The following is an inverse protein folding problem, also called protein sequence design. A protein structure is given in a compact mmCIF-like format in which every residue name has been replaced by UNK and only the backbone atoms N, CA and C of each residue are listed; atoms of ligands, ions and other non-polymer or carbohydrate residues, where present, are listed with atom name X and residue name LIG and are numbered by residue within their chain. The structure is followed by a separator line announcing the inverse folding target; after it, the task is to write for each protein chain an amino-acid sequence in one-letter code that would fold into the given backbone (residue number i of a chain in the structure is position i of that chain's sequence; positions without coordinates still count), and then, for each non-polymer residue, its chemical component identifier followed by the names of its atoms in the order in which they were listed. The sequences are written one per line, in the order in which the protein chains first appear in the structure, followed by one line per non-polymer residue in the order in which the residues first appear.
data_IF_518768765024
#
_entry.id   IF_518768765024
#
_cell.length_a   1.000
_cell.length_b   1.000
_cell.length_c   1.000
_cell.angle_alpha   90.00
_cell.angle_beta   90.00
_cell.angle_gamma   90.00
#
_symmetry.space_group_name_H-M   'P 1'
#
loop_
_entity.id
_entity.type
_entity.pdbx_description
1 polymer ?
#
# COMPACT_ATOMS: atom_id res chain seq x y z
N UNK A 1 -84.60 40.44 17.09
CA UNK A 1 -83.89 41.13 17.57
C UNK A 1 -83.37 40.43 18.52
N UNK A 2 -81.92 39.87 18.43
CA UNK A 2 -81.40 38.77 19.56
C UNK A 2 -80.45 39.08 20.22
N UNK A 3 -80.00 37.69 20.91
CA UNK A 3 -79.28 38.06 22.38
C UNK A 3 -77.21 38.78 22.20
N UNK A 4 -76.74 38.74 22.94
CA UNK A 4 -75.88 37.70 23.05
C UNK A 4 -76.12 37.18 24.97
N UNK A 5 -76.07 36.08 24.91
CA UNK A 5 -75.89 34.94 26.06
C UNK A 5 -74.09 35.32 26.57
N UNK A 6 -74.33 35.46 27.78
CA UNK A 6 -72.82 35.12 28.53
C UNK A 6 -73.30 34.08 29.49
N UNK A 7 -72.26 32.90 28.74
CA UNK A 7 -72.07 31.60 29.94
C UNK A 7 -71.60 32.04 30.89
N UNK A 8 -72.13 31.83 32.54
CA UNK A 8 -71.12 32.19 33.34
C UNK A 8 -70.67 30.32 33.64
N UNK A 9 -69.01 30.06 33.31
CA UNK A 9 -68.45 29.05 33.86
C UNK A 9 -68.39 29.02 35.54
N UNK A 10 -69.06 27.26 36.18
CA UNK A 10 -69.03 27.26 37.38
C UNK A 10 -67.45 27.66 37.86
N UNK A 11 -67.30 28.29 38.96
CA UNK A 11 -65.96 28.12 39.76
C UNK A 11 -64.96 26.40 40.14
N UNK A 12 -64.13 27.16 40.04
CA UNK A 12 -63.36 25.87 40.38
C UNK A 12 -63.24 25.30 41.79
N UNK A 13 -63.78 24.13 41.97
CA UNK A 13 -63.74 23.02 43.07
C UNK A 13 -62.59 23.81 43.70
N UNK A 14 -62.40 24.11 44.85
CA UNK A 14 -61.12 23.55 45.81
C UNK A 14 -60.67 22.19 45.90
N UNK A 15 -59.75 21.91 45.66
CA UNK A 15 -59.14 20.84 45.99
C UNK A 15 -58.51 20.62 47.12
N UNK A 16 -59.02 19.79 47.94
CA UNK A 16 -58.87 19.25 49.77
C UNK A 16 -57.32 19.27 49.23
N UNK A 17 -56.39 19.46 50.14
CA UNK A 17 -54.91 19.41 50.14
C UNK A 17 -54.87 17.73 50.64
N UNK A 18 -54.83 16.62 50.01
CA UNK A 18 -54.50 14.99 50.31
C UNK A 18 -53.11 14.31 50.90
N UNK A 19 -52.15 15.45 51.29
CA UNK A 19 -51.00 15.39 51.85
C UNK A 19 -51.69 14.61 53.06
N UNK A 20 -52.45 15.01 53.93
CA UNK A 20 -52.46 13.82 55.26
C UNK A 20 -52.65 12.62 55.24
N UNK A 21 -52.85 12.36 53.95
CA UNK A 21 -53.15 10.50 53.56
C UNK A 21 -51.56 10.12 53.00
N UNK A 22 -50.29 11.07 52.99
CA UNK A 22 -49.45 10.52 52.35
C UNK A 22 -48.34 9.13 53.59
N UNK A 23 -48.70 9.85 54.67
CA UNK A 23 -47.74 8.69 55.77
C UNK A 23 -48.62 7.91 55.80
N UNK A 24 -49.96 7.50 55.58
CA UNK A 24 -50.76 6.49 56.07
C UNK A 24 -50.48 5.64 55.34
N UNK A 25 -50.23 6.26 53.89
CA UNK A 25 -49.84 5.47 52.61
C UNK A 25 -48.35 4.62 52.77
N UNK A 26 -47.83 5.60 53.03
CA UNK A 26 -46.18 5.68 53.18
C UNK A 26 -46.09 4.00 54.37
N UNK A 27 -46.90 4.89 55.82
CA UNK A 27 -46.51 3.52 56.48
C UNK A 27 -47.29 2.35 56.00
N UNK A 28 -48.14 2.26 55.54
CA UNK A 28 -49.32 1.15 54.68
C UNK A 28 -48.10 0.29 53.77
N UNK A 29 -47.18 0.80 53.05
CA UNK A 29 -46.42 0.45 51.85
C UNK A 29 -45.26 -0.38 52.70
N UNK A 30 -44.70 0.18 53.72
CA UNK A 30 -43.76 0.26 54.87
C UNK A 30 -44.22 -1.42 55.29
N UNK A 31 -45.27 -0.98 55.82
CA UNK A 31 -45.59 -2.24 56.47
C UNK A 31 -45.75 -3.68 55.57
N UNK A 32 -46.21 -3.28 54.26
CA UNK A 32 -46.45 -4.61 53.50
C UNK A 32 -45.19 -5.20 52.77
N UNK A 33 -43.97 -3.97 52.67
CA UNK A 33 -42.59 -4.46 52.49
C UNK A 33 -41.97 -5.20 53.30
N UNK A 34 -42.37 -4.70 54.88
CA UNK A 34 -42.32 -5.65 55.79
C UNK A 34 -42.68 -7.03 55.81
N UNK A 35 -43.45 -7.38 55.84
CA UNK A 35 -44.26 -8.48 55.90
C UNK A 35 -43.95 -9.28 54.83
N UNK A 36 -43.31 -9.04 53.82
CA UNK A 36 -42.46 -9.61 52.70
C UNK A 36 -40.64 -9.65 52.46
N UNK A 37 -40.30 -9.71 53.84
CA UNK A 37 -38.64 -10.59 54.11
C UNK A 37 -38.11 -10.48 52.55
N UNK A 38 -38.31 -11.12 51.82
CA UNK A 38 -37.69 -12.22 51.19
C UNK A 38 -37.92 -11.38 49.73
N UNK A 39 -39.16 -10.50 49.18
CA UNK A 39 -38.82 -9.48 48.09
C UNK A 39 -38.02 -8.58 48.59
N UNK A 40 -38.42 -7.85 49.87
CA UNK A 40 -37.22 -6.85 50.14
C UNK A 40 -36.02 -7.07 50.08
N UNK A 41 -35.27 -8.80 50.47
CA UNK A 41 -33.62 -8.75 50.15
C UNK A 41 -33.65 -9.27 48.74
N UNK A 42 -34.35 -9.02 48.03
CA UNK A 42 -34.06 -9.37 46.69
C UNK A 42 -33.70 -7.49 46.24
N UNK A 43 -34.85 -7.32 46.34
CA UNK A 43 -34.96 -5.34 45.67
C UNK A 43 -33.50 -4.59 46.42
N UNK A 44 -32.77 -5.66 47.36
CA UNK A 44 -31.55 -4.67 48.27
C UNK A 44 -30.47 -5.74 47.24
N UNK A 45 -30.37 -6.83 47.32
CA UNK A 45 -29.33 -7.81 46.65
C UNK A 45 -29.43 -7.67 45.23
N UNK A 46 -30.24 -7.89 44.65
CA UNK A 46 -30.31 -7.62 43.04
C UNK A 46 -28.65 -6.79 42.44
N UNK A 47 -29.74 -5.56 42.73
CA UNK A 47 -27.97 -4.25 42.34
C UNK A 47 -26.96 -4.40 43.15
N UNK A 48 -26.79 -4.56 44.31
CA UNK A 48 -25.42 -4.89 44.94
C UNK A 48 -24.77 -5.95 43.96
N UNK A 49 -25.68 -7.05 43.53
CA UNK A 49 -24.82 -8.33 43.18
C UNK A 49 -24.65 -7.82 41.48
N UNK A 50 -25.10 -6.54 40.64
CA UNK A 50 -25.12 -6.81 39.41
C UNK A 50 -23.34 -5.31 39.81
N UNK A 51 -23.58 -4.68 40.76
CA UNK A 51 -22.29 -3.90 40.73
C UNK A 51 -20.70 -4.94 41.51
N UNK A 52 -21.42 -5.87 42.25
CA UNK A 52 -19.95 -6.90 42.38
C UNK A 52 -19.84 -7.31 41.25
N UNK A 53 -20.84 -8.05 40.26
CA UNK A 53 -19.97 -8.18 39.18
C UNK A 53 -19.31 -7.62 38.08
N UNK A 54 -20.09 -6.13 38.10
CA UNK A 54 -19.48 -5.22 37.15
C UNK A 54 -18.22 -5.02 37.17
N UNK A 55 -17.69 -5.02 39.20
CA UNK A 55 -16.73 -4.64 39.49
C UNK A 55 -15.76 -6.01 39.40
N UNK A 56 -16.12 -6.92 39.57
CA UNK A 56 -15.16 -8.17 38.99
C UNK A 56 -15.00 -8.35 37.20
N UNK A 57 -15.75 -7.99 36.52
CA UNK A 57 -15.38 -7.64 35.62
C UNK A 57 -14.62 -6.87 34.68
N UNK A 58 -14.60 -5.62 35.55
CA UNK A 58 -13.94 -4.61 35.78
C UNK A 58 -11.92 -4.82 35.67
N UNK A 59 -12.17 -5.81 37.25
CA UNK A 59 -11.24 -5.87 37.24
C UNK A 59 -10.23 -7.22 36.75
N UNK A 60 -11.08 -7.80 35.06
CA UNK A 60 -10.16 -8.55 34.24
C UNK A 60 -9.96 -7.47 33.22
N UNK A 61 -10.09 -6.19 33.43
CA UNK A 61 -9.88 -5.24 32.02
C UNK A 61 -8.28 -4.38 32.58
N UNK A 62 -7.68 -4.29 31.92
CA UNK A 62 -6.10 -3.82 32.45
C UNK A 62 -6.42 -2.65 31.74
N UNK A 63 -6.37 -1.21 32.47
CA UNK A 63 -6.02 0.10 32.24
C UNK A 63 -4.96 0.63 31.08
N UNK A 64 -4.67 0.47 29.98
CA UNK A 64 -3.87 0.88 29.02
C UNK A 64 -3.57 2.74 28.83
N UNK A 65 -2.61 3.05 29.74
CA UNK A 65 -1.97 4.23 29.29
C UNK A 65 -1.49 4.58 28.14
N UNK A 66 -2.74 5.17 26.95
CA UNK A 66 -2.09 5.36 25.58
C UNK A 66 -1.60 6.98 25.69
N UNK A 67 -0.05 6.84 25.24
CA UNK A 67 0.43 8.24 25.19
C UNK A 67 -0.04 9.58 23.78
N UNK A 68 -0.01 10.54 24.03
CA UNK A 68 -0.40 11.53 23.00
C UNK A 68 0.06 11.06 21.93
N UNK A 69 -0.47 11.15 21.01
CA UNK A 69 -0.50 11.14 18.95
C UNK A 69 -0.59 9.85 19.02
N UNK A 70 -0.14 9.32 17.73
CA UNK A 70 -0.21 8.18 17.18
C UNK A 70 0.11 7.10 17.61
N UNK A 71 -0.30 6.26 18.23
CA UNK A 71 -0.24 5.31 18.94
C UNK A 71 -0.38 3.69 18.87
N UNK A 72 0.33 2.74 18.70
CA UNK A 72 0.50 1.20 18.59
C UNK A 72 0.30 1.27 19.95
N UNK A 73 -0.52 0.65 20.75
CA UNK A 73 -0.49 0.04 22.38
C UNK A 73 0.29 1.02 23.12
N UNK A 74 1.62 0.69 23.83
CA UNK A 74 2.06 1.41 24.54
C UNK A 74 2.76 2.34 23.89
N UNK A 75 3.13 2.53 22.61
CA UNK A 75 4.21 3.20 22.05
C UNK A 75 3.86 4.44 21.20
N UNK A 76 4.64 5.66 21.59
CA UNK A 76 3.97 6.86 20.48
C UNK A 76 4.95 6.66 19.25
N UNK A 77 4.27 6.73 18.40
CA UNK A 77 5.19 7.03 16.76
C UNK A 77 4.99 8.85 16.44
N UNK A 78 5.69 9.02 16.19
CA UNK A 78 5.82 10.74 15.01
C UNK A 78 5.22 9.73 13.33
N UNK A 79 4.82 10.74 12.69
CA UNK A 79 4.36 10.56 11.53
C UNK A 79 4.84 9.88 10.56
N UNK A 80 6.78 10.24 10.61
CA UNK A 80 7.95 10.18 9.99
C UNK A 80 8.88 9.14 10.49
N UNK A 81 8.54 8.63 11.84
CA UNK A 81 9.34 7.68 12.55
C UNK A 81 10.04 6.36 11.67
N UNK A 82 11.06 6.88 11.46
CA UNK A 82 12.25 5.35 10.30
C UNK A 82 12.65 4.67 11.09
N UNK A 83 12.83 3.75 11.21
CA UNK A 83 14.37 2.97 12.18
C UNK A 83 14.54 1.71 10.77
N UNK A 84 15.17 2.36 9.90
CA UNK A 84 15.99 1.59 9.22
C UNK A 84 16.71 2.53 7.79
N UNK A 85 17.61 1.93 6.96
CA UNK A 85 18.82 2.16 6.31
C UNK A 85 18.25 1.67 5.25
N UNK A 86 17.36 1.88 4.08
CA UNK A 86 17.68 1.14 2.47
C UNK A 86 17.17 2.67 1.60
N UNK A 87 18.07 2.97 0.58
CA UNK A 87 18.31 3.42 -0.58
C UNK A 87 16.94 3.29 -1.60
N UNK A 88 16.35 2.09 -1.92
CA UNK A 88 14.77 2.18 -2.27
C UNK A 88 13.65 2.21 -1.40
N UNK A 89 13.72 3.21 -0.47
CA UNK A 89 12.71 3.07 1.04
C UNK A 89 13.15 2.20 1.99
N UNK A 90 13.45 2.50 2.58
CA UNK A 90 13.63 1.74 4.25
C UNK A 90 12.54 0.67 4.45
N UNK A 91 13.72 -0.14 5.13
CA UNK A 91 12.41 -1.74 5.49
C UNK A 91 12.01 -1.20 6.46
N UNK A 92 12.58 0.01 7.21
CA UNK A 92 11.38 0.50 8.20
C UNK A 92 10.62 1.79 7.69
N UNK A 93 9.16 1.74 6.79
CA UNK A 93 8.19 2.53 6.14
C UNK A 93 8.35 3.47 8.11
N UNK A 94 7.46 4.50 8.02
CA UNK A 94 7.01 5.10 8.90
C UNK A 94 5.85 4.20 8.67
N UNK A 95 4.95 3.89 10.30
CA UNK A 95 4.01 3.47 10.60
C UNK A 95 2.83 3.65 9.75
N UNK A 96 2.71 5.31 9.63
CA UNK A 96 1.17 6.07 9.42
C UNK A 96 1.41 6.43 8.33
N UNK A 97 2.37 6.60 7.34
CA UNK A 97 2.90 7.11 5.80
C UNK A 97 4.03 6.46 5.75
N UNK A 98 3.36 5.75 4.23
CA UNK A 98 4.65 5.26 3.38
C UNK A 98 5.01 6.29 2.00
N UNK A 99 5.99 6.79 2.10
CA UNK A 99 6.28 7.09 0.51
C UNK A 99 6.09 6.39 -0.17
N UNK A 100 6.09 6.85 -1.28
CA UNK A 100 5.95 6.24 -2.81
C UNK A 100 7.51 6.42 -3.40
N UNK A 101 7.79 5.04 -3.80
CA UNK A 101 9.58 5.43 -4.16
C UNK A 101 9.42 6.22 -5.54
N UNK A 102 10.30 7.50 -5.74
CA UNK A 102 10.25 8.25 -6.97
C UNK A 102 10.70 7.74 -8.22
N UNK A 103 10.28 7.26 -9.33
CA UNK A 103 10.96 7.26 -10.54
C UNK A 103 12.66 7.04 -10.58
N UNK A 104 13.20 7.65 -9.90
CA UNK A 104 14.83 7.56 -9.99
C UNK A 104 15.27 6.79 -8.88
N UNK A 105 14.22 6.61 -7.64
CA UNK A 105 14.76 5.72 -6.75
C UNK A 105 14.60 4.25 -7.49
N UNK A 106 13.19 3.84 -7.90
CA UNK A 106 12.65 2.70 -8.72
C UNK A 106 13.90 2.12 -9.91
N UNK A 107 14.79 2.96 -10.58
CA UNK A 107 15.86 3.05 -11.63
C UNK A 107 16.91 2.61 -10.89
N UNK A 108 16.95 3.04 -9.33
CA UNK A 108 18.28 2.61 -8.95
C UNK A 108 18.34 1.27 -8.01
N UNK A 109 16.93 0.99 -7.71
CA UNK A 109 16.64 -0.48 -7.59
C UNK A 109 16.68 -1.41 -8.45
N UNK A 110 16.36 -0.82 -9.47
CA UNK A 110 16.37 -2.24 -10.58
C UNK A 110 18.00 -2.49 -10.83
N UNK A 111 18.18 -1.44 -10.62
CA UNK A 111 19.92 -1.63 -10.97
C UNK A 111 20.47 -2.67 -9.76
N UNK A 112 20.51 -2.67 -8.77
CA UNK A 112 20.36 -3.13 -7.14
C UNK A 112 20.34 -4.84 -7.55
N UNK A 113 18.83 -4.89 -8.33
CA UNK A 113 18.22 -5.82 -8.09
C UNK A 113 18.51 -6.86 -9.25
N UNK A 114 19.06 -6.21 -10.25
CA UNK A 114 19.83 -7.01 -11.04
C UNK A 114 20.86 -7.65 -10.77
N UNK A 115 21.43 -7.54 -9.93
CA UNK A 115 22.60 -8.11 -9.42
C UNK A 115 22.15 -8.88 -8.34
N UNK A 116 21.06 -8.48 -7.33
CA UNK A 116 20.63 -9.64 -6.51
C UNK A 116 20.22 -10.71 -7.08
N UNK A 117 19.56 -10.49 -8.29
CA UNK A 117 18.58 -11.82 -8.78
C UNK A 117 19.17 -12.31 -10.14
N UNK A 118 20.96 -11.47 -10.11
CA UNK A 118 21.59 -12.38 -11.00
C UNK A 118 21.97 -13.77 -11.15
N UNK A 119 22.33 -14.74 -11.87
CA UNK A 119 22.16 -16.09 -12.48
C UNK A 119 23.49 -16.66 -11.68
N UNK A 120 23.74 -17.94 -11.38
CA UNK A 120 24.89 -18.74 -11.69
C UNK A 120 26.10 -17.57 -10.45
N UNK A 121 25.60 -16.57 -9.47
CA UNK A 121 26.03 -15.92 -8.71
C UNK A 121 27.61 -16.76 -7.85
N UNK A 122 27.31 -18.18 -7.24
CA UNK A 122 28.37 -18.77 -6.83
C UNK A 122 29.28 -19.08 -7.96
N UNK A 123 29.40 -18.68 -9.16
CA UNK A 123 30.63 -19.16 -9.93
C UNK A 123 31.38 -17.81 -9.97
N UNK A 124 30.60 -16.65 -9.35
CA UNK A 124 31.78 -15.20 -9.64
C UNK A 124 33.00 -15.43 -8.59
N UNK A 125 34.12 -14.73 -8.88
CA UNK A 125 35.25 -14.69 -7.86
C UNK A 125 34.85 -13.55 -6.78
N UNK A 126 35.18 -13.65 -5.86
CA UNK A 126 34.97 -12.29 -4.71
C UNK A 126 35.06 -10.70 -5.04
N UNK A 127 36.05 -11.00 -6.06
CA UNK A 127 36.55 -10.06 -6.82
C UNK A 127 35.68 -9.38 -7.67
N UNK A 128 35.54 -9.93 -8.63
CA UNK A 128 34.44 -9.93 -9.73
C UNK A 128 33.24 -9.73 -8.84
N UNK A 129 32.60 -10.41 -8.42
CA UNK A 129 31.36 -9.98 -7.65
C UNK A 129 31.47 -8.75 -6.98
N UNK A 130 32.63 -8.25 -6.00
CA UNK A 130 31.92 -7.44 -5.56
C UNK A 130 32.69 -5.91 -6.80
N UNK A 131 32.86 -5.91 -8.14
CA UNK A 131 33.29 -4.72 -8.75
C UNK A 131 31.88 -4.96 -9.59
N UNK A 132 30.89 -6.35 -10.06
CA UNK A 132 29.98 -5.95 -10.49
C UNK A 132 28.65 -5.50 -9.50
N UNK A 133 28.31 -6.02 -8.54
CA UNK A 133 28.06 -5.34 -7.48
C UNK A 133 27.84 -3.58 -7.55
N UNK A 134 29.43 -3.09 -7.13
CA UNK A 134 29.25 -1.86 -6.88
C UNK A 134 29.23 -1.72 -8.28
N UNK A 135 29.33 -1.50 -9.33
CA UNK A 135 29.11 -0.80 -10.59
C UNK A 135 27.81 -0.49 -10.92
N UNK A 136 27.14 -1.96 -10.46
CA UNK A 136 25.95 -2.33 -10.51
C UNK A 136 24.29 -1.13 -10.08
N UNK A 137 25.24 -1.70 -8.52
CA UNK A 137 24.11 -0.87 -7.85
C UNK A 137 24.51 0.52 -7.31
N UNK A 138 25.68 0.84 -7.46
CA UNK A 138 26.59 2.72 -7.39
C UNK A 138 26.55 2.84 -8.63
N UNK A 139 27.51 2.33 -9.33
CA UNK A 139 27.60 2.67 -11.14
C UNK A 139 26.54 2.94 -12.00
N UNK A 140 25.19 2.57 -11.72
CA UNK A 140 23.95 2.47 -12.59
C UNK A 140 24.49 2.29 -13.63
N UNK A 141 25.67 0.86 -13.98
CA UNK A 141 25.43 0.34 -15.22
C UNK A 141 24.52 -0.54 -15.78
N UNK A 142 23.46 0.13 -16.25
CA UNK A 142 22.32 -1.17 -16.57
C UNK A 142 22.04 -0.99 -18.36
N UNK A 143 22.61 -0.48 -19.17
CA UNK A 143 22.75 -0.42 -20.53
C UNK A 143 22.57 -1.35 -21.64
N UNK A 144 21.66 -1.87 -22.33
CA UNK A 144 22.27 -3.41 -23.03
C UNK A 144 22.93 -2.66 -24.44
N UNK A 145 23.03 -1.45 -24.36
CA UNK A 145 24.18 -0.68 -25.34
C UNK A 145 25.61 -0.92 -24.90
N UNK A 146 26.05 -1.54 -25.41
CA UNK A 146 27.74 -2.15 -25.42
C UNK A 146 28.87 -0.74 -25.24
N UNK A 147 28.21 0.01 -26.39
CA UNK A 147 28.78 1.23 -26.69
C UNK A 147 28.52 2.43 -25.44
N UNK A 148 27.63 2.25 -24.49
CA UNK A 148 27.27 3.13 -23.71
C UNK A 148 28.42 3.48 -22.53
N UNK A 149 28.98 4.16 -22.47
CA UNK A 149 29.69 4.70 -20.49
C UNK A 149 28.87 3.42 -19.59
N UNK A 150 27.45 3.73 -19.66
CA UNK A 150 27.23 2.84 -18.81
C UNK A 150 26.34 1.15 -18.96
N UNK A 151 27.23 0.54 -19.98
CA UNK A 151 26.72 -0.42 -20.54
C UNK A 151 27.30 -1.51 -19.28
N UNK A 152 26.86 -2.17 -19.25
CA UNK A 152 26.91 -3.77 -17.94
C UNK A 152 28.50 -3.89 -17.82
N UNK A 153 28.90 -4.16 -16.81
CA UNK A 153 30.69 -4.61 -17.06
C UNK A 153 30.65 -5.79 -17.31
N UNK A 154 31.96 -6.31 -17.36
CA UNK A 154 32.27 -7.37 -18.10
C UNK A 154 32.37 -8.41 -17.49
N UNK A 155 32.39 -8.05 -16.09
CA UNK A 155 32.05 -9.28 -14.61
C UNK A 155 30.96 -9.69 -14.48
N UNK A 156 30.01 -8.97 -15.24
CA UNK A 156 28.85 -8.85 -14.88
C UNK A 156 28.17 -10.47 -15.79
N UNK A 157 28.75 -10.05 -17.64
CA UNK A 157 28.70 -10.65 -18.52
C UNK A 157 28.12 -12.26 -18.09
N UNK A 158 27.22 -12.56 -19.04
CA UNK A 158 27.04 -14.10 -18.84
C UNK A 158 25.83 -14.37 -17.12
N UNK A 159 26.35 -13.67 -17.04
CA UNK A 159 25.61 -13.60 -15.04
C UNK A 159 24.31 -13.28 -14.68
N UNK A 160 24.63 -11.65 -14.91
CA UNK A 160 23.55 -10.97 -15.04
C UNK A 160 22.75 -10.46 -16.26
N UNK A 161 21.44 -10.60 -15.90
CA UNK A 161 20.78 -10.03 -16.82
C UNK A 161 19.94 -8.61 -16.33
N UNK A 162 19.46 -7.17 -16.77
CA UNK A 162 19.14 -5.96 -16.38
C UNK A 162 17.73 -6.20 -16.19
N UNK A 163 17.38 -6.16 -15.02
CA UNK A 163 16.14 -5.01 -15.37
C UNK A 163 15.78 -4.00 -15.94
N UNK A 164 14.53 -4.53 -16.38
CA UNK A 164 13.93 -2.56 -17.03
C UNK A 164 12.54 -3.03 -17.30
N UNK A 165 12.10 -1.56 -17.51
CA UNK A 165 10.63 -1.64 -17.78
C UNK A 165 10.15 -1.73 -19.23
N UNK A 166 8.86 -2.63 -19.57
CA UNK A 166 8.82 -2.79 -20.76
C UNK A 166 7.60 -1.98 -21.40
N UNK A 167 7.95 -1.34 -22.32
CA UNK A 167 7.02 -0.83 -22.84
C UNK A 167 6.35 -1.42 -24.55
N UNK A 168 5.30 -1.48 -24.62
CA UNK A 168 4.69 -2.08 -25.74
C UNK A 168 2.91 -1.48 -26.18
N UNK A 169 2.26 -1.30 -27.11
CA UNK A 169 3.30 -1.40 -28.40
C UNK A 169 4.57 -0.12 -28.88
N UNK A 170 5.22 -1.35 -29.66
CA UNK A 170 6.61 0.35 -30.01
C UNK A 170 5.72 1.18 -31.00
N UNK A 171 5.20 2.36 -31.08
CA UNK A 171 5.27 2.72 -31.96
C UNK A 171 5.33 4.07 -32.06
N UNK A 172 4.64 4.93 -32.83
CA UNK A 172 5.22 6.45 -33.41
C UNK A 172 4.98 7.42 -31.88
N UNK A 173 4.01 6.97 -30.90
CA UNK A 173 3.47 7.47 -29.72
C UNK A 173 4.46 7.11 -28.86
N UNK A 174 4.61 5.93 -28.31
CA UNK A 174 5.08 5.43 -27.52
C UNK A 174 6.90 5.97 -27.84
N UNK A 175 7.50 5.67 -28.94
CA UNK A 175 9.06 6.38 -29.04
C UNK A 175 8.99 7.99 -29.02
N UNK A 176 8.12 8.77 -29.83
CA UNK A 176 8.58 10.23 -30.09
C UNK A 176 8.04 11.10 -29.09
N UNK A 177 6.49 10.55 -28.31
CA UNK A 177 6.21 11.27 -26.87
C UNK A 177 6.50 10.41 -25.97
N UNK A 178 6.03 10.11 -25.40
CA UNK A 178 6.14 9.20 -23.99
C UNK A 178 7.42 9.08 -23.40
N UNK A 179 8.64 8.15 -24.13
CA UNK A 179 9.77 8.01 -23.87
C UNK A 179 10.44 9.31 -24.29
N UNK A 180 10.73 10.06 -25.21
CA UNK A 180 11.41 11.18 -25.12
C UNK A 180 10.90 12.49 -24.11
N UNK A 181 10.01 12.39 -23.71
CA UNK A 181 9.50 13.07 -22.81
C UNK A 181 10.29 12.56 -21.02
N UNK A 182 10.07 11.11 -21.27
CA UNK A 182 10.62 10.44 -19.89
C UNK A 182 11.70 10.37 -19.58
N UNK A 183 12.78 10.64 -20.92
CA UNK A 183 14.06 10.81 -21.15
C UNK A 183 14.52 11.87 -20.64
N UNK A 184 14.21 12.85 -20.99
CA UNK A 184 14.62 14.31 -20.57
C UNK A 184 13.84 14.45 -19.29
N UNK A 185 12.99 13.53 -18.73
CA UNK A 185 12.64 14.14 -16.84
C UNK A 185 13.59 12.74 -16.25
N UNK A 186 13.76 12.18 -16.91
CA UNK A 186 14.55 11.22 -15.81
C UNK A 186 16.00 10.94 -16.94
N UNK A 187 16.99 11.80 -16.94
CA UNK A 187 18.30 11.63 -17.47
C UNK A 187 19.15 10.67 -16.13
N UNK A 188 20.39 10.71 -16.76
CA UNK A 188 21.85 10.02 -15.87
C UNK A 188 21.88 10.91 -15.26
N UNK A 189 21.35 10.94 -13.86
CA UNK A 189 22.24 11.62 -12.36
C UNK A 189 23.00 11.26 -11.99
N UNK A 190 24.21 11.79 -12.12
CA UNK A 190 25.86 11.65 -11.44
C UNK A 190 25.95 12.41 -9.99
N UNK A 191 25.82 11.54 -9.15
CA UNK A 191 26.22 12.52 -7.35
C UNK A 191 27.54 12.22 -7.07
N UNK A 192 28.53 13.07 -6.83
CA UNK A 192 29.49 12.90 -6.26
C UNK A 192 29.40 13.14 -5.07
N UNK A 193 30.41 12.42 -4.22
CA UNK A 193 30.58 12.53 -3.28
C UNK A 193 31.41 13.11 -2.88
N UNK A 194 31.91 14.14 -2.09
CA UNK A 194 33.33 15.18 -2.21
C UNK A 194 34.32 14.51 -0.79
N UNK A 195 33.70 14.04 -0.69
CA UNK A 195 34.77 13.34 0.73
C UNK A 195 35.44 11.74 -0.05
N UNK A 196 35.18 11.06 -0.73
CA UNK A 196 35.57 10.10 -1.00
C UNK A 196 35.36 10.06 -3.04
N UNK A 197 36.42 9.35 -3.68
CA UNK A 197 36.55 9.59 -4.72
C UNK A 197 35.18 8.45 -5.42
N UNK A 198 34.19 8.24 -5.02
CA UNK A 198 32.94 7.47 -5.10
C UNK A 198 31.95 8.55 -5.83
N UNK A 199 31.06 8.08 -6.70
CA UNK A 199 30.20 8.46 -7.72
C UNK A 199 28.62 7.47 -7.40
N UNK A 200 27.66 7.70 -6.95
CA UNK A 200 26.67 7.53 -7.14
C UNK A 200 25.80 7.98 -8.27
N UNK A 201 25.51 7.15 -9.43
CA UNK A 201 24.95 6.89 -10.40
C UNK A 201 23.79 6.55 -10.55
N UNK A 202 22.57 7.22 -10.69
CA UNK A 202 21.26 7.26 -10.70
C UNK A 202 20.60 6.82 -11.96
N UNK A 203 20.53 5.31 -12.82
CA UNK A 203 20.61 5.32 -14.11
C UNK A 203 19.34 6.26 -14.65
N UNK A 204 19.40 6.36 -16.17
CA UNK A 204 18.57 6.89 -17.10
C UNK A 204 17.16 6.33 -17.22
N UNK A 205 16.44 6.90 -17.50
CA UNK A 205 14.88 5.76 -18.25
C UNK A 205 15.50 5.20 -19.38
N UNK A 206 16.33 6.01 -20.24
CA UNK A 206 16.78 5.64 -21.44
C UNK A 206 17.63 4.24 -21.46
N UNK A 207 18.46 3.60 -20.66
CA UNK A 207 19.09 2.61 -20.49
C UNK A 207 18.57 1.52 -19.64
N UNK A 208 17.00 2.10 -18.82
CA UNK A 208 16.23 1.32 -18.02
C UNK A 208 15.15 0.80 -18.47
N UNK A 209 14.63 1.11 -20.15
CA UNK A 209 13.61 0.49 -20.63
C UNK A 209 13.47 -0.14 -21.81
N UNK A 210 12.74 -1.05 -22.69
CA UNK A 210 12.93 -1.61 -23.27
C UNK A 210 11.59 -1.84 -24.17
N UNK A 211 11.40 -1.97 -25.51
CA UNK A 211 10.41 -1.90 -26.70
C UNK A 211 10.48 -3.50 -26.78
N UNK A 212 8.95 -3.36 -27.18
CA UNK A 212 8.41 -4.55 -27.92
C UNK A 212 7.19 -4.56 -28.92
N UNK A 213 7.21 -4.69 -29.86
CA UNK A 213 7.06 -4.51 -30.74
C UNK A 213 4.85 -4.30 -30.61
N UNK A 214 4.70 -5.52 -29.83
CA UNK A 214 2.68 -6.19 -29.77
C UNK A 214 2.81 -6.41 -28.39
N UNK A 215 1.95 -6.03 -27.47
CA UNK A 215 1.39 -7.35 -26.49
C UNK A 215 1.82 -8.31 -26.53
N UNK A 216 1.54 -9.41 -27.51
CA UNK A 216 1.55 -10.54 -27.60
C UNK A 216 3.29 -10.82 -27.98
N UNK A 217 4.21 -10.08 -28.53
CA UNK A 217 5.63 -10.06 -28.36
C UNK A 217 6.37 -10.22 -26.99
N UNK A 218 5.64 -9.23 -26.21
CA UNK A 218 6.42 -8.96 -24.63
C UNK A 218 5.69 -10.75 -24.29
N UNK A 219 4.45 -10.81 -24.23
CA UNK A 219 4.36 -11.72 -23.40
C UNK A 219 5.05 -13.03 -23.97
N UNK A 220 4.64 -13.79 -25.27
CA UNK A 220 5.68 -14.61 -25.95
C UNK A 220 7.35 -14.53 -25.41
N UNK A 221 8.01 -13.28 -25.20
CA UNK A 221 9.01 -13.29 -24.06
C UNK A 221 9.42 -13.63 -23.16
N UNK A 222 8.72 -13.26 -22.35
CA UNK A 222 8.82 -13.42 -21.08
C UNK A 222 8.58 -15.11 -20.69
N UNK A 223 7.62 -15.77 -21.39
CA UNK A 223 7.20 -17.68 -21.95
C UNK A 223 8.31 -17.88 -22.19
N UNK A 224 9.09 -16.96 -23.27
CA UNK A 224 10.32 -18.09 -23.72
C UNK A 224 11.48 -18.28 -22.87
N UNK A 225 11.93 -19.87 -23.63
CA UNK A 225 13.04 -20.44 -22.72
C UNK A 225 13.86 -19.40 -22.36
N UNK A 226 14.50 -18.40 -23.20
CA UNK A 226 15.80 -17.99 -23.19
C UNK A 226 15.78 -15.95 -22.06
N UNK A 227 13.87 -16.30 -21.42
CA UNK A 227 13.86 -15.04 -20.71
C UNK A 227 14.70 -15.10 -19.81
N UNK A 228 15.64 -13.77 -19.83
CA UNK A 228 16.64 -13.44 -18.09
C UNK A 228 17.52 -14.26 -18.59
N UNK A 229 17.68 -14.84 -19.36
CA UNK A 229 18.64 -15.95 -19.63
C UNK A 229 20.40 -15.20 -19.50
N UNK A 230 20.46 -14.02 -20.46
CA UNK A 230 21.79 -13.18 -21.21
C UNK A 230 21.46 -11.73 -20.33
N UNK A 231 22.93 -11.15 -20.82
CA UNK A 231 22.85 -9.89 -20.97
C UNK A 231 22.11 -9.09 -21.35
N UNK A 232 21.99 -9.37 -22.48
CA UNK A 232 21.07 -8.74 -23.93
C UNK A 232 19.58 -9.36 -23.91
N UNK A 233 19.20 -10.57 -22.85
CA UNK A 233 18.12 -10.24 -22.66
C UNK A 233 17.44 -10.30 -21.41
N UNK A 234 16.75 -9.16 -21.18
CA UNK A 234 16.86 -8.26 -19.87
C UNK A 234 15.85 -8.95 -18.81
N UNK A 235 15.38 -8.86 -17.78
CA UNK A 235 14.40 -9.07 -16.88
C UNK A 235 13.14 -8.08 -16.93
N UNK A 236 12.04 -8.60 -16.89
CA UNK A 236 10.98 -7.42 -17.47
C UNK A 236 10.46 -6.94 -15.81
N UNK A 237 10.94 -6.21 -15.47
CA UNK A 237 10.43 -5.86 -13.54
C UNK A 237 8.92 -5.58 -14.18
N UNK A 238 8.35 -4.82 -14.83
CA UNK A 238 7.07 -4.02 -15.18
C UNK A 238 6.79 -4.32 -16.63
N UNK A 239 5.62 -4.17 -16.99
CA UNK A 239 5.24 -3.19 -18.92
C UNK A 239 4.10 -2.24 -18.73
N UNK A 240 4.59 -1.22 -18.88
CA UNK A 240 3.31 -0.10 -19.66
C UNK A 240 2.68 -0.56 -20.81
N UNK A 241 1.28 -0.94 -21.16
CA UNK A 241 0.92 -1.26 -22.38
C UNK A 241 -0.27 -0.14 -22.74
N UNK A 242 0.21 0.41 -23.97
CA UNK A 242 -0.79 1.22 -23.97
C UNK A 242 -1.70 0.92 -25.68
N UNK A 243 -3.00 1.40 -25.28
CA UNK A 243 -4.10 1.05 -26.48
C UNK A 243 -3.55 1.29 -28.28
N UNK A 244 -3.90 0.51 -29.14
CA UNK A 244 -3.37 0.61 -30.35
C UNK A 244 -3.93 2.05 -31.24
N UNK A 245 -4.84 2.51 -30.38
CA UNK A 245 -5.72 3.88 -31.17
C UNK A 245 -4.93 5.24 -30.81
N UNK A 246 -3.90 5.48 -30.84
CA UNK A 246 -3.64 6.66 -29.88
C UNK A 246 -3.14 7.59 -31.29
N UNK A 247 -3.84 9.01 -31.64
CA UNK A 247 -3.44 10.10 -32.71
C UNK A 247 -4.64 10.97 -32.61
N UNK A 248 -6.14 10.22 -32.08
CA UNK A 248 -7.42 11.04 -31.77
C UNK A 248 -7.65 11.60 -30.88
N UNK A 249 -8.02 12.72 -30.22
CA UNK A 249 -8.41 13.34 -28.22
C UNK A 249 -9.46 12.31 -28.23
N UNK A 250 -9.06 11.20 -27.43
CA UNK A 250 -9.50 10.10 -26.86
C UNK A 250 -9.05 9.70 -25.50
N UNK A 251 -9.99 8.81 -24.52
CA UNK A 251 -9.50 8.55 -23.18
C UNK A 251 -8.17 7.42 -23.68
N UNK A 252 -7.24 7.77 -22.78
CA UNK A 252 -6.52 7.00 -22.98
C UNK A 252 -6.48 5.59 -21.77
N UNK A 253 -7.25 4.83 -22.40
CA UNK A 253 -6.49 3.57 -21.28
C UNK A 253 -5.28 2.96 -21.21
N UNK A 254 -4.65 2.91 -19.86
CA UNK A 254 -3.20 1.83 -20.27
C UNK A 254 -3.14 0.96 -19.38
N UNK A 255 -2.37 -0.39 -19.42
CA UNK A 255 -2.76 -1.44 -18.12
C UNK A 255 -0.99 -1.59 -17.60
N UNK A 256 -1.11 -1.32 -16.53
CA UNK A 256 0.30 -1.63 -15.91
C UNK A 256 0.07 -2.78 -15.32
N UNK A 257 1.43 -3.97 -16.10
CA UNK A 257 1.59 -5.29 -15.72
C UNK A 257 2.57 -5.36 -14.99
N UNK A 258 2.69 -5.60 -13.76
CA UNK A 258 3.98 -6.07 -12.65
C UNK A 258 3.40 -7.90 -12.22
N UNK A 259 4.92 -8.06 -12.01
CA UNK A 259 5.00 -9.89 -11.49
C UNK A 259 4.55 -9.87 -10.46
N UNK A 260 3.32 -11.14 -9.85
CA UNK A 260 2.84 -11.45 -9.24
C UNK A 260 2.68 -12.41 -8.31
N UNK A 261 3.81 -13.53 -9.26
CA UNK A 261 4.28 -14.71 -8.75
C UNK A 261 3.89 -15.33 -7.87
N UNK A 262 4.19 -16.25 -7.04
CA UNK A 262 4.20 -16.65 -5.80
C UNK A 262 5.61 -17.77 -5.78
N UNK A 263 6.13 -17.16 -4.83
CA UNK A 263 7.76 -17.94 -4.90
C UNK A 263 7.88 -18.34 -3.23
N UNK A 264 6.69 -19.03 -2.51
CA UNK A 264 6.82 -19.55 -1.81
C UNK A 264 6.29 -18.64 -0.37
N UNK A 265 5.67 -18.93 0.84
CA UNK A 265 5.68 -18.74 2.39
C UNK A 265 5.80 -17.51 2.45
N UNK A 266 6.89 -16.63 1.98
CA UNK A 266 7.85 -15.67 2.27
C UNK A 266 7.03 -14.07 1.82
N UNK A 267 6.46 -13.63 2.47
CA UNK A 267 5.81 -12.25 2.15
C UNK A 267 6.71 -11.54 1.17
N UNK A 268 7.93 -11.86 1.70
CA UNK A 268 9.10 -11.02 1.08
C UNK A 268 9.07 -10.56 -0.57
N UNK A 269 8.69 -11.47 -1.20
CA UNK A 269 9.08 -11.96 -3.12
C UNK A 269 8.10 -11.01 -3.30
N UNK A 270 6.82 -10.42 -3.05
CA UNK A 270 5.99 -9.67 -3.94
C UNK A 270 5.87 -8.54 -4.54
N UNK A 271 6.02 -8.27 -5.57
CA UNK A 271 6.17 -6.94 -6.24
C UNK A 271 4.51 -6.23 -6.32
N UNK A 272 3.33 -6.93 -6.32
CA UNK A 272 1.89 -6.80 -6.06
C UNK A 272 1.18 -7.19 -4.92
N UNK A 273 0.76 -6.35 -4.53
CA UNK A 273 -0.50 -6.73 -3.18
C UNK A 273 -1.11 -7.65 -4.05
N UNK A 274 -2.08 -8.75 -3.45
CA UNK A 274 -3.49 -8.99 -3.63
C UNK A 274 -3.99 -8.71 -3.11
N UNK A 275 -5.40 -8.64 -3.71
CA UNK A 275 -6.81 -8.72 -2.71
C UNK A 275 -7.10 -9.95 -2.04
N UNK A 276 -6.30 -11.07 -2.81
CA UNK A 276 -6.52 -12.51 -2.09
C UNK A 276 -5.44 -12.96 -1.22
N UNK A 277 -5.91 -13.65 0.08
CA UNK A 277 -4.58 -14.44 0.70
C UNK A 277 -4.11 -15.95 -0.69
N UNK A 278 -3.08 -16.77 -0.10
CA UNK A 278 -2.90 -17.66 -0.69
C UNK A 278 -4.09 -18.77 -0.59
N UNK A 279 -4.44 -18.87 0.20
CA UNK A 279 -6.47 -19.50 -0.14
C UNK A 279 -7.29 -19.00 -0.72
N UNK A 280 -7.15 -18.16 -1.51
CA UNK A 280 -8.60 -17.36 -1.97
C UNK A 280 -9.19 -16.51 -1.57
N UNK A 281 -10.58 -16.60 -2.65
CA UNK A 281 -12.04 -16.64 -2.47
C UNK A 281 -12.98 -16.27 -1.22
N UNK A 282 -12.02 -17.25 -0.10
CA UNK A 282 -12.85 -18.40 0.62
C UNK A 282 -12.93 -17.87 1.98
N UNK A 283 -11.71 -17.05 2.65
CA UNK A 283 -11.37 -16.85 3.89
C UNK A 283 -11.68 -15.13 3.80
N UNK A 284 -12.52 -14.43 3.42
CA UNK A 284 -12.81 -13.15 3.24
C UNK A 284 -13.42 -12.47 4.60
N UNK A 285 -12.80 -12.03 4.93
CA UNK A 285 -13.66 -11.11 5.92
C UNK A 285 -14.04 -9.75 5.70
N UNK A 286 -15.64 -9.21 5.46
CA UNK A 286 -15.96 -8.61 4.88
C UNK A 286 -15.56 -7.10 5.37
N UNK A 287 -15.39 -6.93 6.80
CA UNK A 287 -14.32 -6.47 7.54
C UNK A 287 -12.86 -5.63 7.37
N UNK A 288 -12.02 -6.68 7.62
CA UNK A 288 -10.46 -6.45 7.30
C UNK A 288 -10.20 -6.89 5.83
N UNK A 289 -9.44 -6.33 5.46
CA UNK A 289 -8.88 -5.84 4.12
C UNK A 289 -7.33 -5.92 4.26
N UNK A 290 -6.98 -6.61 4.78
CA UNK A 290 -4.95 -6.99 4.73
C UNK A 290 -4.28 -6.45 3.65
N UNK A 291 -4.66 -5.11 3.11
CA UNK A 291 -3.72 -4.34 2.10
C UNK A 291 -2.59 -4.73 2.64
N UNK A 292 -1.46 -4.93 1.56
CA UNK A 292 0.04 -5.18 2.04
C UNK A 292 -0.06 -3.47 1.45
N UNK A 293 0.08 -2.56 2.73
CA UNK A 293 0.28 -1.06 1.89
C UNK A 293 1.44 -0.70 1.81
N UNK A 294 2.45 -1.37 2.90
CA UNK A 294 3.75 -0.90 2.59
C UNK A 294 4.21 -1.52 0.67
N UNK A 295 4.12 -2.80 0.90
CA UNK A 295 4.43 -3.67 -0.85
C UNK A 295 3.70 -2.80 -1.89
N UNK A 296 2.45 -1.73 -2.20
CA UNK A 296 2.23 -1.41 -2.56
C UNK A 296 2.79 -0.14 -3.10
N UNK A 297 2.92 0.78 -2.00
CA UNK A 297 3.99 1.99 -2.26
C UNK A 297 5.51 2.04 -2.38
N UNK A 298 5.99 1.15 -1.82
CA UNK A 298 7.28 0.85 -1.94
C UNK A 298 7.95 -0.25 -2.99
N UNK A 299 6.99 -0.78 -4.08
CA UNK A 299 7.10 -1.73 -4.67
C UNK A 299 7.18 -0.81 -6.34
N UNK A 300 6.85 0.34 -6.64
CA UNK A 300 7.14 1.48 -7.67
C UNK A 300 5.52 1.24 -8.42
N UNK A 301 4.64 0.61 -8.30
CA UNK A 301 3.30 0.67 -8.78
C UNK A 301 2.87 2.26 -9.34
N UNK A 302 2.92 2.47 -7.83
CA UNK A 302 2.09 3.96 -8.10
C UNK A 302 3.71 5.08 -8.96
N UNK A 303 4.65 4.53 -8.08
CA UNK A 303 5.03 5.36 -9.20
C UNK A 303 5.57 4.98 -10.64
N UNK A 304 4.77 4.20 -11.45
CA UNK A 304 4.71 4.18 -12.81
C UNK A 304 3.43 4.60 -13.42
N UNK A 305 2.18 4.55 -12.22
CA UNK A 305 0.93 5.29 -12.57
C UNK A 305 1.32 6.59 -12.48
N UNK A 306 1.94 7.03 -11.74
CA UNK A 306 2.45 8.36 -11.65
C UNK A 306 2.76 9.04 -12.71
N UNK A 307 4.06 8.53 -12.99
CA UNK A 307 5.10 8.51 -14.15
C UNK A 307 3.76 8.57 -15.57
N UNK A 308 2.78 7.75 -16.08
CA UNK A 308 2.03 7.36 -16.80
C UNK A 308 1.08 8.57 -17.05
N UNK A 309 0.57 9.08 -15.67
CA UNK A 309 -0.43 10.08 -15.87
C UNK A 309 0.28 11.84 -15.62
N UNK A 310 1.40 11.89 -15.38
CA UNK A 310 1.94 12.93 -15.53
C UNK A 310 2.61 13.12 -17.16
N UNK A 311 2.42 12.23 -17.54
CA UNK A 311 2.90 12.46 -18.92
C UNK A 311 1.57 12.64 -19.67
N UNK A 312 0.41 12.52 -19.81
CA UNK A 312 -0.74 12.76 -20.56
C UNK A 312 -1.25 14.13 -19.83
N UNK A 313 -1.65 14.70 -20.81
CA UNK A 313 -2.61 15.93 -20.32
C UNK A 313 -4.45 15.78 -19.93
N UNK A 314 -4.56 16.48 -19.36
CA UNK A 314 -5.86 16.42 -18.00
C UNK A 314 -7.38 15.73 -18.73
N UNK A 315 -6.97 14.63 -19.08
CA UNK A 315 -8.10 13.95 -19.62
C UNK A 315 -8.78 12.71 -18.72
N UNK A 316 -9.95 12.12 -18.59
CA UNK A 316 -10.63 11.63 -17.51
C UNK A 316 -9.63 10.34 -17.40
N UNK A 317 -9.49 10.11 -15.94
CA UNK A 317 -8.61 8.97 -15.56
C UNK A 317 -9.51 8.06 -15.02
N UNK A 318 -9.70 6.72 -15.23
CA UNK A 318 -9.62 5.59 -14.95
C UNK A 318 -8.63 4.27 -14.78
N UNK A 319 -8.08 4.35 -14.31
CA UNK A 319 -7.18 2.74 -13.77
C UNK A 319 -7.96 2.00 -13.66
N UNK A 320 -7.57 1.23 -14.56
CA UNK A 320 -7.95 -0.30 -14.64
C UNK A 320 -7.11 -1.32 -14.09
N UNK A 321 -6.51 -1.45 -13.02
CA UNK A 321 -5.99 -2.77 -12.55
C UNK A 321 -6.02 -4.37 -12.90
N UNK A 322 -5.78 -3.96 -13.84
CA UNK A 322 -6.15 -6.35 -14.25
C UNK A 322 -4.77 -6.65 -13.43
N UNK A 323 -5.36 -7.07 -12.41
CA UNK A 323 -4.45 -8.63 -11.82
C UNK A 323 -5.79 -9.58 -12.22
N UNK A 324 -5.02 -10.09 -13.64
CA UNK A 324 -5.07 -11.16 -14.58
C UNK A 324 -4.07 -12.56 -14.25
N UNK A 325 -4.72 -13.55 -13.62
CA UNK A 325 -4.23 -14.34 -12.95
C UNK A 325 -3.02 -15.81 -14.05
N UNK A 326 -2.21 -14.94 -14.46
CA UNK A 326 -1.40 -15.76 -16.02
C UNK A 326 0.13 -15.53 -15.59
N UNK A 327 0.31 -14.88 -14.70
CA UNK A 327 2.21 -15.65 -14.28
C UNK A 327 2.13 -17.01 -13.24
N UNK A 328 1.88 -18.02 -13.99
CA UNK A 328 2.24 -19.42 -13.84
C UNK A 328 3.59 -19.29 -14.18
N UNK A 329 4.82 -19.28 -14.10
CA UNK A 329 5.91 -20.42 -13.90
C UNK A 329 5.81 -21.71 -13.35
#
# INVERSE_FOLDING_TARGET
MDQPLTVNAPAPSAKRSNLRFVPTLLRKNWLLKRKHPVALLFEVLTPVLFIVVMDLVRTTSSDDTVPAGFTTDTTSYNLFNPSGWSLVGSYATPKLATPETTLSGLLLHLAYKSFDFGRLMKTFTSNNRSICEREMAVGGRVSLNTSSPYALPSECEGRVSPYKVAIAPDTDFTRNYFYETMKMWYPTVVINDSSSNSSLVIPSFEDSTVFFATEEALEQYVESSDYAKTETQPQIFGAIDYPTAIGQPATIEYSLRLNSTYVGDSETDRYIPQTVDGDGASLWDSVSRKLETTDYTTNGFMTLQTLVARSTPPLRYQPTIWTRDYWRL
#
